data_IF_423679136572
#
_entry.id   IF_423679136572
#
_cell.length_a   1.000
_cell.length_b   1.000
_cell.length_c   1.000
_cell.angle_alpha   90.00
_cell.angle_beta   90.00
_cell.angle_gamma   90.00
#
_symmetry.space_group_name_H-M   'P 1'
#
loop_
_entity.id
_entity.type
_entity.pdbx_description
1 polymer ?
#
# COMPACT_ATOMS: atom_id res chain seq x y z
N UNK A 1 -97.50 20.95 -54.97
CA UNK A 1 -96.47 20.68 -54.37
C UNK A 1 -94.88 20.02 -55.02
N UNK A 2 -93.78 20.74 -54.66
CA UNK A 2 -92.61 19.79 -54.78
C UNK A 2 -92.30 19.56 -53.94
N UNK A 3 -91.33 18.24 -53.77
CA UNK A 3 -90.85 17.70 -53.40
C UNK A 3 -88.89 18.13 -52.85
N UNK A 4 -88.67 18.06 -51.25
CA UNK A 4 -87.60 18.32 -51.14
C UNK A 4 -86.38 17.26 -51.15
N UNK A 5 -84.66 17.43 -51.87
CA UNK A 5 -83.82 16.75 -52.12
C UNK A 5 -83.19 17.16 -50.63
N UNK A 6 -82.89 16.48 -49.72
CA UNK A 6 -81.87 16.84 -48.34
C UNK A 6 -80.50 16.65 -49.33
N UNK A 7 -80.10 18.10 -48.93
CA UNK A 7 -78.76 18.53 -49.29
C UNK A 7 -77.75 17.75 -47.65
N UNK A 8 -76.94 16.69 -47.31
CA UNK A 8 -76.37 16.21 -46.75
C UNK A 8 -75.28 17.46 -46.70
N UNK A 9 -75.48 18.04 -45.54
CA UNK A 9 -74.82 18.86 -45.11
C UNK A 9 -73.82 18.74 -44.15
N UNK A 10 -72.59 18.28 -44.77
CA UNK A 10 -71.14 17.69 -44.38
C UNK A 10 -70.60 19.00 -43.07
N UNK A 11 -70.77 18.24 -42.26
CA UNK A 11 -70.92 19.17 -40.92
C UNK A 11 -69.00 19.60 -40.81
N UNK A 12 -68.64 20.27 -41.56
CA UNK A 12 -66.94 20.70 -41.79
C UNK A 12 -66.20 20.56 -40.28
N UNK A 13 -66.90 21.85 -39.72
CA UNK A 13 -66.79 22.32 -38.34
C UNK A 13 -66.70 21.06 -37.08
N UNK A 14 -67.28 20.26 -37.06
CA UNK A 14 -67.37 19.44 -36.30
C UNK A 14 -65.77 18.23 -36.15
N UNK A 15 -66.27 18.16 -38.10
CA UNK A 15 -64.53 17.17 -38.23
C UNK A 15 -63.66 18.01 -37.51
N UNK A 16 -63.40 19.77 -37.98
CA UNK A 16 -62.11 20.21 -37.50
C UNK A 16 -61.44 20.69 -35.91
N UNK A 17 -62.79 20.07 -35.08
CA UNK A 17 -62.99 19.90 -33.58
C UNK A 17 -62.34 18.49 -33.54
N UNK A 18 -62.61 17.92 -33.87
CA UNK A 18 -62.81 16.10 -33.97
C UNK A 18 -60.83 16.14 -34.01
N UNK A 19 -60.67 16.68 -35.02
CA UNK A 19 -59.19 16.34 -35.81
C UNK A 19 -58.15 17.24 -34.89
N UNK A 20 -58.74 18.23 -34.15
CA UNK A 20 -57.87 19.14 -33.19
C UNK A 20 -57.44 17.96 -31.73
N UNK A 21 -58.78 17.43 -31.19
CA UNK A 21 -58.64 17.45 -29.89
C UNK A 21 -57.57 15.76 -30.34
N UNK A 22 -57.59 14.85 -31.53
CA UNK A 22 -57.29 13.99 -31.52
C UNK A 22 -55.57 14.28 -32.10
N UNK A 23 -54.96 15.54 -32.24
CA UNK A 23 -53.94 15.93 -32.76
C UNK A 23 -53.28 16.64 -30.79
N UNK A 24 -53.70 17.25 -29.96
CA UNK A 24 -53.48 17.15 -28.91
C UNK A 24 -53.22 15.86 -28.19
N UNK A 25 -54.15 15.13 -27.75
CA UNK A 25 -54.31 13.37 -27.62
C UNK A 25 -52.52 12.68 -28.42
N UNK A 26 -52.16 12.94 -29.53
CA UNK A 26 -51.30 12.08 -29.84
C UNK A 26 -49.91 13.14 -29.61
N UNK A 27 -49.57 14.60 -29.42
CA UNK A 27 -49.08 15.54 -28.90
C UNK A 27 -48.63 15.06 -27.13
N UNK A 28 -49.82 14.70 -26.35
CA UNK A 28 -49.76 14.51 -24.95
C UNK A 28 -48.70 13.14 -24.76
N UNK A 29 -49.83 12.39 -25.71
CA UNK A 29 -49.04 10.90 -25.88
C UNK A 29 -47.68 10.80 -25.54
N UNK A 30 -47.00 11.20 -27.04
CA UNK A 30 -45.96 11.85 -27.53
C UNK A 30 -44.80 11.88 -26.50
N UNK A 31 -45.41 13.68 -25.43
CA UNK A 31 -44.68 13.54 -24.69
C UNK A 31 -44.25 12.86 -23.30
N UNK A 32 -45.80 11.68 -22.43
CA UNK A 32 -45.21 10.97 -21.73
C UNK A 32 -44.36 10.07 -22.41
N UNK A 33 -44.47 9.38 -23.54
CA UNK A 33 -43.22 8.52 -23.70
C UNK A 33 -41.95 8.62 -23.79
N UNK A 34 -41.70 10.48 -23.56
CA UNK A 34 -40.64 10.84 -24.19
C UNK A 34 -40.04 10.91 -22.72
N UNK A 35 -40.83 11.62 -21.76
CA UNK A 35 -40.81 11.57 -20.41
C UNK A 35 -40.27 10.23 -19.93
N UNK A 36 -41.30 8.84 -20.12
CA UNK A 36 -40.77 7.66 -19.63
C UNK A 36 -40.01 7.23 -19.94
N UNK A 37 -38.99 7.63 -21.63
CA UNK A 37 -37.73 7.06 -21.84
C UNK A 37 -36.69 8.19 -20.97
N UNK A 38 -36.81 9.04 -20.77
CA UNK A 38 -36.05 10.00 -19.98
C UNK A 38 -35.75 9.01 -18.82
N UNK A 39 -36.62 9.18 -17.99
CA UNK A 39 -36.81 8.83 -16.60
C UNK A 39 -35.99 6.78 -16.71
N UNK A 40 -36.36 6.29 -17.76
CA UNK A 40 -35.87 4.72 -17.77
C UNK A 40 -34.08 4.97 -18.04
N UNK A 41 -33.59 5.61 -18.78
CA UNK A 41 -32.55 6.41 -18.95
C UNK A 41 -31.51 6.56 -17.61
N UNK A 42 -32.15 7.98 -17.03
CA UNK A 42 -31.97 8.21 -15.49
C UNK A 42 -31.58 6.73 -14.62
N UNK A 43 -32.80 5.99 -14.69
CA UNK A 43 -32.81 5.04 -13.67
C UNK A 43 -31.40 4.01 -14.43
N UNK A 44 -31.30 3.39 -15.40
CA UNK A 44 -29.93 3.26 -16.38
C UNK A 44 -28.87 3.42 -15.73
N UNK A 45 -28.55 4.75 -15.85
CA UNK A 45 -27.33 5.76 -15.21
C UNK A 45 -26.92 4.97 -13.50
N UNK A 46 -27.95 5.59 -12.80
CA UNK A 46 -28.08 5.49 -11.27
C UNK A 46 -27.32 4.08 -11.00
N UNK A 47 -28.53 3.26 -11.62
CA UNK A 47 -28.06 1.84 -11.50
C UNK A 47 -26.39 1.51 -11.83
N UNK A 48 -26.00 1.82 -13.16
CA UNK A 48 -24.61 1.53 -13.11
C UNK A 48 -23.61 2.37 -12.07
N UNK A 49 -23.81 3.13 -11.86
CA UNK A 49 -22.88 4.71 -10.37
C UNK A 49 -23.22 3.50 -9.00
N UNK A 50 -24.54 3.34 -9.41
CA UNK A 50 -24.71 2.29 -7.80
C UNK A 50 -23.34 0.64 -7.75
N UNK A 51 -23.49 0.43 -9.13
CA UNK A 51 -22.29 -0.50 -9.09
C UNK A 51 -21.27 -0.29 -9.47
N UNK A 52 -20.99 0.36 -9.62
CA UNK A 52 -19.40 1.33 -9.68
C UNK A 52 -19.03 1.62 -8.05
N UNK A 53 -20.38 2.45 -7.79
CA UNK A 53 -19.49 2.48 -6.40
C UNK A 53 -19.49 1.40 -5.08
N UNK A 54 -19.97 0.21 -5.85
CA UNK A 54 -20.01 -0.69 -5.23
C UNK A 54 -18.54 -1.45 -5.27
N UNK A 55 -17.85 -1.39 -6.41
CA UNK A 55 -17.21 -1.73 -6.87
C UNK A 55 -15.57 -1.10 -5.98
N UNK A 56 -15.77 0.32 -6.59
CA UNK A 56 -14.79 1.08 -5.83
C UNK A 56 -14.56 1.10 -4.33
N UNK A 57 -15.52 0.53 -3.57
CA UNK A 57 -16.17 0.38 -2.03
C UNK A 57 -15.08 -1.16 -1.94
N UNK A 58 -15.33 -2.14 -2.71
CA UNK A 58 -14.12 -3.28 -2.38
C UNK A 58 -12.72 -3.04 -2.82
N UNK A 59 -12.70 -2.48 -3.61
CA UNK A 59 -11.16 -2.30 -4.19
C UNK A 59 -10.64 -0.82 -2.96
N UNK A 60 -11.27 -0.70 -2.53
CA UNK A 60 -11.06 0.49 -1.09
C UNK A 60 -10.51 -0.67 0.09
N UNK A 61 -11.84 -1.54 0.52
CA UNK A 61 -11.52 -2.43 1.20
C UNK A 61 -10.12 -3.19 0.98
N UNK A 62 -9.82 -3.72 -0.08
CA UNK A 62 -8.86 -4.67 -0.67
C UNK A 62 -7.45 -3.66 -0.54
N UNK A 63 -7.20 -2.58 -1.10
CA UNK A 63 -6.17 -1.71 -1.14
C UNK A 63 -5.88 -1.71 0.86
N UNK A 64 -6.72 -1.29 1.64
CA UNK A 64 -6.35 -0.70 3.54
C UNK A 64 -5.87 -2.48 3.75
N UNK A 65 -6.54 -3.50 3.71
CA UNK A 65 -5.78 -4.59 4.14
C UNK A 65 -4.27 -4.91 3.45
N UNK A 66 -3.84 -4.61 1.80
CA UNK A 66 -2.78 -4.77 1.57
C UNK A 66 -1.66 -3.94 1.66
N UNK A 67 -2.16 -2.75 2.33
CA UNK A 67 -1.57 -1.33 3.00
C UNK A 67 -1.21 -1.87 4.43
N UNK A 68 -1.91 -2.53 5.36
CA UNK A 68 -1.85 -3.28 6.70
C UNK A 68 -0.99 -3.90 6.58
N UNK A 69 -0.87 -5.30 5.87
CA UNK A 69 0.15 -6.17 5.45
C UNK A 69 1.53 -5.74 4.97
N UNK A 70 1.54 -4.39 4.68
CA UNK A 70 2.89 -3.99 3.85
C UNK A 70 3.34 -3.42 5.14
N UNK A 71 2.51 -2.64 6.18
CA UNK A 71 3.32 -1.77 7.31
C UNK A 71 4.02 -3.14 8.10
N UNK A 72 3.43 -3.95 8.50
CA UNK A 72 3.85 -5.25 9.06
C UNK A 72 4.89 -5.54 8.49
N UNK A 73 4.86 -5.72 7.35
CA UNK A 73 6.28 -6.56 7.02
C UNK A 73 7.72 -5.06 6.96
N UNK A 74 6.98 -3.84 6.82
CA UNK A 74 7.93 -3.43 6.83
C UNK A 74 8.80 -3.01 8.35
N UNK A 75 7.81 -3.21 9.05
CA UNK A 75 8.09 -3.39 10.92
C UNK A 75 9.47 -4.44 11.31
N UNK A 76 8.83 -5.77 10.33
CA UNK A 76 9.83 -6.58 10.63
C UNK A 76 11.11 -6.52 9.56
N UNK A 77 11.05 -5.75 8.66
CA UNK A 77 12.25 -5.41 7.44
C UNK A 77 13.14 -4.44 9.12
N UNK A 78 12.52 -3.50 9.59
CA UNK A 78 12.91 -2.26 10.36
C UNK A 78 13.48 -3.01 11.30
N UNK A 79 12.91 -3.91 11.94
CA UNK A 79 13.77 -4.75 13.25
C UNK A 79 14.86 -5.34 12.54
N UNK A 80 15.01 -6.36 11.39
CA UNK A 80 15.97 -7.25 10.62
C UNK A 80 17.69 -6.25 10.74
N UNK A 81 17.11 -4.36 10.35
CA UNK A 81 17.93 -3.60 9.66
C UNK A 81 18.72 -3.38 10.88
N UNK A 82 17.98 -3.17 12.46
CA UNK A 82 18.61 -3.27 13.48
C UNK A 82 19.22 -3.83 14.22
N UNK A 83 19.29 -4.95 13.96
CA UNK A 83 19.69 -6.46 14.60
C UNK A 83 21.08 -6.37 13.70
N UNK A 84 21.20 -6.48 12.10
CA UNK A 84 22.42 -6.57 11.29
C UNK A 84 23.04 -5.21 12.11
N UNK A 85 22.87 -3.83 11.70
CA UNK A 85 23.48 -2.94 12.29
C UNK A 85 23.75 -3.03 13.95
N UNK A 86 23.52 -3.56 15.03
CA UNK A 86 24.06 -4.06 16.21
C UNK A 86 25.28 -5.24 16.12
N UNK A 87 24.93 -5.92 15.33
CA UNK A 87 25.82 -6.97 14.97
C UNK A 87 27.09 -6.01 13.92
N UNK A 88 26.85 -5.54 13.23
CA UNK A 88 27.85 -4.84 12.30
C UNK A 88 28.82 -4.05 13.35
N UNK A 89 27.98 -3.37 13.84
CA UNK A 89 28.91 -2.64 14.99
C UNK A 89 29.67 -3.41 16.32
N UNK A 90 28.98 -4.46 16.49
CA UNK A 90 30.03 -5.64 17.30
C UNK A 90 31.09 -5.73 16.32
N UNK A 91 30.96 -6.64 15.40
CA UNK A 91 31.77 -7.00 14.40
C UNK A 91 33.31 -6.09 14.42
N UNK A 92 32.82 -4.53 13.94
CA UNK A 92 33.68 -3.33 13.75
C UNK A 92 34.56 -3.53 15.13
N UNK A 93 33.91 -3.66 15.76
CA UNK A 93 34.78 -2.99 17.63
C UNK A 93 35.44 -4.65 17.92
N UNK A 94 34.84 -5.62 17.54
CA UNK A 94 35.91 -6.92 17.66
C UNK A 94 37.03 -6.83 16.52
N UNK A 95 36.58 -6.13 15.64
CA UNK A 95 37.74 -6.50 14.39
C UNK A 95 38.83 -5.12 15.04
N UNK A 96 38.96 -3.92 15.36
CA UNK A 96 39.24 -3.27 15.47
C UNK A 96 40.28 -3.36 16.71
N UNK A 97 39.84 -4.47 17.95
CA UNK A 97 40.51 -5.07 19.21
C UNK A 97 41.50 -5.92 18.42
N UNK A 98 40.92 -7.15 17.46
CA UNK A 98 41.99 -7.51 17.36
C UNK A 98 42.83 -7.35 16.32
N UNK A 99 42.91 -5.86 15.84
CA UNK A 99 43.84 -5.42 14.86
C UNK A 99 44.78 -5.10 16.04
N UNK A 100 44.59 -4.29 17.16
CA UNK A 100 45.27 -4.03 17.97
C UNK A 100 46.49 -4.94 18.38
N UNK A 101 45.28 -6.02 18.98
CA UNK A 101 46.43 -7.66 19.22
C UNK A 101 47.22 -7.67 18.38
N UNK A 102 47.01 -7.67 17.07
CA UNK A 102 47.95 -8.44 16.23
C UNK A 102 49.02 -7.07 16.19
N UNK A 103 49.32 -6.19 16.17
CA UNK A 103 50.22 -4.65 16.22
C UNK A 103 50.93 -5.44 17.37
N UNK A 104 50.66 -5.64 18.53
CA UNK A 104 51.21 -5.93 19.87
C UNK A 104 51.69 -7.12 19.44
N UNK A 105 51.44 -8.36 18.97
CA UNK A 105 52.35 -9.50 18.67
C UNK A 105 53.18 -9.13 17.78
N UNK A 106 52.85 -8.68 16.57
CA UNK A 106 54.40 -7.89 16.14
C UNK A 106 55.75 -7.24 16.72
N UNK A 107 54.86 -6.21 17.64
CA UNK A 107 55.80 -5.76 18.61
C UNK A 107 56.36 -6.63 19.13
N UNK A 108 56.22 -7.49 19.57
CA UNK A 108 56.72 -8.62 20.91
C UNK A 108 57.64 -9.16 20.09
N UNK A 109 57.42 -9.71 18.96
CA UNK A 109 58.27 -10.54 18.20
C UNK A 109 59.69 -9.93 17.68
N UNK A 110 59.41 -8.19 17.33
CA UNK A 110 60.32 -7.71 17.07
C UNK A 110 61.05 -7.70 17.95
N UNK A 111 60.51 -6.99 19.48
CA UNK A 111 61.07 -6.28 20.78
C UNK A 111 62.38 -7.97 20.93
N UNK A 112 61.53 -9.02 20.98
CA UNK A 112 62.86 -10.35 21.17
C UNK A 112 63.87 -10.81 20.00
N UNK A 113 64.02 -9.95 18.65
CA UNK A 113 64.79 -9.95 17.51
C UNK A 113 65.50 -9.02 18.19
N UNK A 114 65.05 -7.75 18.54
CA UNK A 114 66.11 -6.92 18.96
C UNK A 114 67.08 -6.99 19.86
N UNK A 115 66.83 -8.01 20.84
CA UNK A 115 66.77 -8.32 21.97
C UNK A 115 66.66 -7.68 23.60
N UNK A 116 65.62 -6.73 23.00
CA UNK A 116 65.00 -6.28 24.10
C UNK A 116 63.87 -6.98 25.25
N UNK A 117 64.46 -7.92 25.69
CA UNK A 117 63.48 -8.51 26.87
C UNK A 117 62.09 -8.45 27.62
N UNK A 118 62.65 -6.63 27.75
CA UNK A 118 61.96 -5.87 29.38
C UNK A 118 61.11 -5.64 28.69
N UNK A 119 61.07 -5.00 27.19
CA UNK A 119 60.01 -4.24 26.46
C UNK A 119 59.16 -5.83 26.29
N UNK A 120 59.67 -6.71 25.49
CA UNK A 120 58.95 -7.86 24.85
C UNK A 120 57.93 -8.31 26.65
N UNK A 121 58.44 -8.48 27.52
CA UNK A 121 57.76 -8.98 28.77
C UNK A 121 56.64 -7.29 29.09
N UNK A 122 56.66 -6.57 28.90
CA UNK A 122 55.89 -5.43 28.89
C UNK A 122 54.81 -5.60 27.89
N UNK A 123 54.85 -5.90 26.40
CA UNK A 123 54.04 -5.83 25.81
C UNK A 123 53.32 -7.29 25.90
N UNK A 124 53.94 -8.14 26.03
CA UNK A 124 53.34 -9.62 26.95
C UNK A 124 51.82 -9.16 28.04
N UNK A 125 52.33 -8.37 28.88
CA UNK A 125 51.50 -8.42 29.83
C UNK A 125 50.28 -7.22 29.76
N UNK A 126 50.39 -6.91 28.37
CA UNK A 126 49.58 -5.50 27.63
C UNK A 126 49.30 -6.48 27.25
N UNK A 127 50.03 -7.52 26.01
CA UNK A 127 48.04 -8.29 25.47
C UNK A 127 47.50 -9.27 25.91
N UNK A 128 47.80 -9.44 27.26
CA UNK A 128 46.71 -10.27 28.29
C UNK A 128 45.62 -9.46 28.62
N UNK A 129 46.16 -8.01 29.36
CA UNK A 129 44.87 -7.20 29.48
C UNK A 129 44.21 -6.69 28.75
N UNK A 130 45.12 -6.54 27.01
CA UNK A 130 43.49 -6.51 26.38
C UNK A 130 42.61 -7.99 26.19
N UNK A 131 43.26 -8.36 25.91
CA UNK A 131 42.43 -9.91 25.91
C UNK A 131 41.62 -10.54 26.87
N UNK A 132 41.65 -10.35 27.93
CA UNK A 132 40.80 -10.10 29.22
C UNK A 132 39.65 -9.08 29.18
N UNK A 133 40.18 -8.14 28.60
CA UNK A 133 39.01 -7.46 28.42
C UNK A 133 38.12 -7.57 27.16
N UNK A 134 38.86 -7.68 26.01
CA UNK A 134 37.94 -7.80 24.62
C UNK A 134 37.19 -9.56 25.26
N UNK A 135 37.45 -10.52 26.22
CA UNK A 135 36.91 -11.46 26.40
C UNK A 135 35.81 -11.25 27.24
N UNK A 136 35.60 -10.54 28.49
CA UNK A 136 34.33 -10.23 28.99
C UNK A 136 33.17 -9.26 27.94
N UNK A 137 34.30 -8.27 27.07
CA UNK A 137 33.14 -7.68 26.03
C UNK A 137 32.08 -8.75 25.10
N UNK A 138 32.76 -9.35 24.71
CA UNK A 138 32.08 -10.33 23.34
C UNK A 138 32.08 -11.61 23.63
N UNK A 139 32.29 -12.16 24.83
CA UNK A 139 32.17 -13.67 25.99
C UNK A 139 31.02 -14.34 26.24
N UNK A 140 29.75 -13.56 26.57
CA UNK A 140 28.70 -13.49 27.08
C UNK A 140 27.46 -14.10 26.11
N UNK A 141 27.93 -14.56 24.82
CA UNK A 141 26.74 -14.61 23.87
C UNK A 141 26.74 -16.42 23.89
N UNK A 142 26.35 -16.85 24.69
CA UNK A 142 26.08 -18.56 24.73
C UNK A 142 25.48 -18.03 25.96
N UNK A 143 23.97 -19.05 26.29
CA UNK A 143 22.97 -19.81 26.57
C UNK A 143 21.42 -19.07 26.46
N UNK A 144 21.07 -18.85 24.92
CA UNK A 144 19.35 -19.14 25.23
C UNK A 144 18.95 -20.54 25.47
N UNK A 145 18.47 -20.68 26.55
CA UNK A 145 17.56 -22.06 26.81
C UNK A 145 16.87 -22.04 26.33
N UNK A 146 16.47 -22.59 24.95
CA UNK A 146 15.40 -23.05 24.46
C UNK A 146 14.61 -23.83 25.21
N UNK A 147 13.29 -23.91 25.63
CA UNK A 147 12.45 -24.31 27.20
C UNK A 147 11.59 -24.86 25.89
#
# INVERSE_FOLDING_TARGET
>A
MPFHSPQSKFNFQSQSVSVSILIENLSMTEKEEVSKQKTKSLNAKFHGLKQDMGQIKEDQRCIRDEQRKIRERLEDVRRQCDEVRLESEAIAKQSAFNRIRLVVMFQIIKAREDGDFDKAALLCRFLNSISDRTNHLFGSGKKKKVS
#
